data_IF_145501382300
#
_entry.id   IF_145501382300
#
_cell.length_a   1.000
_cell.length_b   1.000
_cell.length_c   1.000
_cell.angle_alpha   90.00
_cell.angle_beta   90.00
_cell.angle_gamma   90.00
#
_symmetry.space_group_name_H-M   'P 1'
#
loop_
_entity.id
_entity.type
_entity.pdbx_description
1 polymer ?
#
# COMPACT_ATOMS: atom_id res chain seq x y z
N UNK A 1 108.57 20.11 11.04
CA UNK A 1 108.73 20.60 9.95
C UNK A 1 107.87 21.44 9.45
N UNK A 2 108.06 22.45 9.67
CA UNK A 2 107.30 23.86 8.44
C UNK A 2 106.87 23.38 7.00
N UNK A 3 105.81 23.82 6.10
CA UNK A 3 105.11 25.35 6.38
C UNK A 3 104.04 24.91 4.57
N UNK A 4 102.70 25.41 4.62
CA UNK A 4 101.85 26.47 4.27
C UNK A 4 100.51 26.07 3.91
N UNK A 5 99.65 27.10 4.01
CA UNK A 5 99.27 28.49 3.54
C UNK A 5 98.88 28.77 2.20
N UNK A 6 97.90 29.37 1.48
CA UNK A 6 96.90 29.89 2.40
C UNK A 6 96.19 30.29 1.07
N UNK A 7 94.40 30.54 1.51
CA UNK A 7 93.76 32.00 0.70
C UNK A 7 93.27 31.18 -0.82
N UNK A 8 91.92 31.70 -1.60
CA UNK A 8 91.18 32.46 -1.04
C UNK A 8 90.89 33.50 -1.60
N UNK A 9 89.27 33.79 -2.50
CA UNK A 9 88.79 34.75 -3.19
C UNK A 9 87.79 34.26 -3.88
N UNK A 10 86.15 35.22 -3.52
CA UNK A 10 84.91 35.34 -4.13
C UNK A 10 85.12 36.64 -5.30
N UNK A 11 84.00 35.91 -6.58
CA UNK A 11 82.82 37.76 -6.89
C UNK A 11 82.56 36.98 -8.66
N UNK A 12 81.11 36.68 -8.41
CA UNK A 12 80.33 37.92 -8.67
C UNK A 12 80.32 38.01 -10.25
N UNK A 13 78.81 38.38 -10.62
CA UNK A 13 78.39 38.93 -11.86
C UNK A 13 78.54 38.33 -13.02
N UNK A 14 77.82 38.56 -14.86
CA UNK A 14 76.54 39.37 -15.02
C UNK A 14 75.87 38.75 -15.53
N UNK A 15 74.77 39.13 -16.29
CA UNK A 15 73.61 39.12 -17.21
C UNK A 15 73.64 39.11 -18.72
N UNK A 16 73.00 38.75 -19.56
CA UNK A 16 72.78 40.19 -20.86
C UNK A 16 73.32 38.31 -22.04
N UNK A 17 72.90 38.44 -23.10
CA UNK A 17 71.44 38.97 -24.06
C UNK A 17 71.30 37.59 -24.31
N UNK A 18 69.99 37.12 -25.42
CA UNK A 18 68.69 38.14 -26.31
C UNK A 18 67.64 37.38 -26.28
N UNK A 19 66.46 37.98 -27.13
CA UNK A 19 65.13 37.98 -27.07
C UNK A 19 65.15 37.45 -28.98
N UNK A 20 63.92 36.74 -29.13
CA UNK A 20 63.46 37.00 -30.69
C UNK A 20 62.48 35.57 -31.01
N UNK A 21 61.08 35.48 -30.40
CA UNK A 21 60.59 34.17 -30.71
C UNK A 21 59.07 34.29 -30.08
N UNK A 22 58.32 35.79 -29.69
CA UNK A 22 57.36 35.90 -29.50
C UNK A 22 56.17 36.14 -29.39
N UNK A 23 55.87 36.18 -30.94
CA UNK A 23 54.64 37.41 -31.81
C UNK A 23 53.95 36.07 -32.55
N UNK A 24 54.27 34.63 -32.63
CA UNK A 24 53.42 34.01 -33.36
C UNK A 24 53.14 32.98 -33.03
N UNK A 25 52.79 32.58 -31.55
CA UNK A 25 52.68 31.57 -30.45
C UNK A 25 51.14 31.49 -29.77
N UNK A 26 50.81 33.26 -29.56
CA UNK A 26 50.43 33.80 -28.69
C UNK A 26 48.65 34.01 -29.21
N UNK A 27 48.52 34.30 -30.51
CA UNK A 27 47.21 33.58 -31.06
C UNK A 27 47.05 32.49 -31.79
N UNK A 28 48.00 32.02 -32.24
CA UNK A 28 47.44 30.46 -32.14
C UNK A 28 47.13 29.54 -30.94
N UNK A 29 47.59 30.35 -29.68
CA UNK A 29 47.62 29.71 -28.15
C UNK A 29 46.01 30.39 -27.75
N UNK A 30 45.65 31.01 -28.37
CA UNK A 30 43.67 31.81 -28.41
C UNK A 30 42.98 30.96 -29.14
N UNK A 31 42.79 30.91 -30.01
CA UNK A 31 42.01 30.56 -31.29
C UNK A 31 42.37 28.78 -30.37
N UNK A 32 43.30 27.71 -30.10
CA UNK A 32 43.18 26.81 -29.89
C UNK A 32 42.37 27.01 -28.29
N UNK A 33 42.22 27.45 -27.40
CA UNK A 33 41.42 27.79 -26.38
C UNK A 33 40.19 27.92 -26.39
N UNK A 34 39.66 29.10 -27.32
CA UNK A 34 38.40 29.15 -27.81
C UNK A 34 37.83 28.08 -28.48
N UNK A 35 38.30 26.63 -28.98
CA UNK A 35 37.87 25.93 -29.62
C UNK A 35 38.01 24.89 -28.76
N UNK A 36 39.26 24.69 -28.05
CA UNK A 36 39.06 23.44 -27.08
C UNK A 36 37.72 23.67 -25.92
N UNK A 37 37.31 24.82 -25.77
CA UNK A 37 35.79 25.24 -24.73
C UNK A 37 34.84 25.34 -25.53
N UNK A 38 34.45 25.03 -26.48
CA UNK A 38 33.54 25.25 -27.81
C UNK A 38 33.40 23.53 -28.11
N UNK A 39 34.36 22.92 -27.88
CA UNK A 39 34.48 21.29 -27.69
C UNK A 39 33.83 20.78 -26.73
N UNK A 40 34.42 21.26 -24.78
CA UNK A 40 34.25 21.07 -23.59
C UNK A 40 32.56 21.70 -23.55
N UNK A 41 32.03 22.91 -24.02
CA UNK A 41 30.65 23.00 -23.82
C UNK A 41 29.75 22.26 -25.38
N UNK A 42 30.03 21.95 -25.94
CA UNK A 42 29.75 20.68 -26.99
C UNK A 42 29.10 19.06 -26.46
N UNK A 43 30.71 18.78 -25.19
CA UNK A 43 30.38 17.25 -24.55
C UNK A 43 29.59 17.51 -23.62
N UNK A 44 29.36 18.34 -22.55
CA UNK A 44 28.37 19.23 -21.68
C UNK A 44 27.42 19.11 -22.26
N UNK A 45 26.90 19.80 -23.29
CA UNK A 45 25.41 18.92 -24.31
C UNK A 45 24.88 17.91 -24.43
N UNK A 46 25.97 17.06 -24.93
CA UNK A 46 25.40 15.91 -25.26
C UNK A 46 25.39 15.10 -23.58
N UNK A 47 26.50 15.19 -23.05
CA UNK A 47 25.93 14.44 -21.41
C UNK A 47 24.54 14.28 -21.10
N UNK A 48 24.27 15.62 -20.95
CA UNK A 48 23.09 16.26 -20.88
C UNK A 48 21.67 16.11 -21.31
N UNK A 49 21.60 15.91 -23.20
CA UNK A 49 20.96 15.13 -23.62
C UNK A 49 20.70 13.57 -23.07
N UNK A 50 22.12 13.06 -23.44
CA UNK A 50 22.11 10.98 -22.89
C UNK A 50 21.46 11.35 -21.31
N UNK A 51 21.11 12.15 -20.36
CA UNK A 51 20.69 11.87 -18.77
C UNK A 51 19.23 12.23 -19.25
N UNK A 52 18.49 13.33 -20.21
CA UNK A 52 17.66 13.80 -20.66
C UNK A 52 16.83 12.09 -20.94
N UNK A 53 17.31 12.02 -22.08
CA UNK A 53 17.04 10.82 -22.79
C UNK A 53 16.86 9.18 -21.84
N UNK A 54 17.97 8.84 -20.89
CA UNK A 54 17.79 7.90 -19.66
C UNK A 54 16.39 7.69 -18.71
N UNK A 55 16.26 9.19 -18.31
CA UNK A 55 15.02 9.70 -17.70
C UNK A 55 14.06 9.34 -18.35
N UNK A 56 14.00 9.95 -19.79
CA UNK A 56 12.67 9.94 -20.30
C UNK A 56 12.57 8.59 -20.51
N UNK A 57 13.41 7.54 -20.79
CA UNK A 57 12.82 5.65 -21.12
C UNK A 57 12.55 5.16 -19.70
N UNK A 58 13.37 5.41 -18.46
CA UNK A 58 13.03 5.55 -17.10
C UNK A 58 11.66 5.71 -16.95
N UNK A 59 11.01 6.93 -17.21
CA UNK A 59 9.58 7.00 -17.19
C UNK A 59 8.21 6.31 -17.84
N UNK A 60 8.90 6.48 -19.13
CA UNK A 60 8.45 5.04 -19.96
C UNK A 60 8.24 3.79 -19.53
N UNK A 61 9.05 2.81 -19.23
CA UNK A 61 9.48 1.68 -18.26
C UNK A 61 8.48 1.82 -17.48
N UNK A 62 8.65 2.74 -16.39
CA UNK A 62 7.50 2.59 -15.25
C UNK A 62 6.07 3.34 -15.44
N UNK A 63 5.78 4.05 -16.36
CA UNK A 63 4.39 3.52 -16.61
C UNK A 63 3.62 2.67 -17.17
N UNK A 64 4.32 1.91 -18.12
CA UNK A 64 4.27 0.63 -18.86
C UNK A 64 4.04 -0.90 -17.43
N UNK A 65 5.26 -0.45 -16.69
CA UNK A 65 4.75 -1.62 -15.38
C UNK A 65 3.67 -1.28 -14.67
N UNK A 66 3.26 0.23 -14.54
CA UNK A 66 2.06 1.21 -13.60
C UNK A 66 0.65 0.34 -14.42
N UNK A 67 0.67 0.31 -15.26
CA UNK A 67 -0.38 -0.13 -16.72
C UNK A 67 -0.67 -2.01 -16.59
N UNK A 68 0.90 -2.61 -16.79
CA UNK A 68 0.10 -3.96 -16.41
C UNK A 68 -0.02 -4.46 -15.08
N UNK A 69 0.20 -3.38 -14.05
CA UNK A 69 -0.42 -3.38 -12.92
C UNK A 69 -1.62 -3.50 -12.66
N UNK A 70 -2.24 -2.49 -13.43
CA UNK A 70 -3.40 -2.17 -13.56
C UNK A 70 -4.21 -3.53 -14.34
N UNK A 71 -4.06 -3.75 -14.76
CA UNK A 71 -4.19 -4.65 -15.67
C UNK A 71 -4.39 -6.08 -14.86
N UNK A 72 -3.73 -6.38 -14.09
CA UNK A 72 -3.27 -7.82 -13.81
C UNK A 72 -4.36 -7.70 -12.56
N UNK A 73 -4.13 -6.58 -11.62
CA UNK A 73 -5.80 -6.34 -10.54
C UNK A 73 -7.26 -6.00 -10.89
N UNK A 74 -7.74 -5.50 -12.37
CA UNK A 74 -8.65 -6.12 -12.80
C UNK A 74 -8.82 -7.40 -13.70
N UNK A 75 -8.03 -7.91 -13.55
CA UNK A 75 -7.92 -9.39 -13.87
C UNK A 75 -8.05 -10.35 -12.21
N UNK A 76 -7.52 -10.04 -11.01
CA UNK A 76 -7.91 -10.28 -9.97
C UNK A 76 -9.35 -9.83 -9.60
N UNK A 77 -9.70 -9.01 -9.68
CA UNK A 77 -11.04 -8.75 -8.73
C UNK A 77 -12.44 -8.80 -9.29
N UNK A 78 -12.97 -9.79 -8.83
CA UNK A 78 -14.27 -10.63 -8.97
C UNK A 78 -15.39 -10.20 -9.37
N UNK A 79 -15.17 -9.07 -9.57
CA UNK A 79 -16.68 -8.52 -9.87
C UNK A 79 -16.01 -7.13 -11.34
N UNK A 80 -14.74 -6.99 -11.64
CA UNK A 80 -14.27 -7.34 -12.97
C UNK A 80 -14.91 -7.71 -14.35
N UNK A 81 -15.08 -6.75 -15.41
CA UNK A 81 -15.53 -7.53 -16.16
C UNK A 81 -14.85 -8.34 -17.21
N UNK A 82 -13.56 -8.04 -17.02
CA UNK A 82 -12.36 -9.06 -17.82
C UNK A 82 -12.74 -10.62 -16.76
N UNK A 83 -12.69 -10.47 -15.95
CA UNK A 83 -12.60 -11.58 -14.72
C UNK A 83 -14.26 -12.08 -14.83
N UNK A 84 -15.27 -11.87 -14.91
CA UNK A 84 -17.00 -12.17 -15.16
C UNK A 84 -16.70 -12.67 -16.59
N UNK A 85 -16.03 -12.16 -17.43
CA UNK A 85 -16.21 -13.21 -19.05
C UNK A 85 -15.06 -14.53 -19.14
N UNK A 86 -13.78 -14.57 -18.14
CA UNK A 86 -12.82 -15.48 -17.99
C UNK A 86 -13.76 -16.67 -17.18
N UNK A 87 -14.66 -16.01 -16.52
CA UNK A 87 -15.35 -16.95 -15.16
C UNK A 87 -16.33 -17.68 -15.89
N UNK A 88 -17.19 -17.21 -16.62
CA UNK A 88 -18.53 -17.66 -17.63
C UNK A 88 -18.25 -19.19 -18.97
N UNK A 89 -16.66 -19.17 -18.85
CA UNK A 89 -16.12 -20.22 -19.69
C UNK A 89 -16.09 -21.65 -18.44
N UNK A 90 -15.68 -21.39 -17.06
CA UNK A 90 -15.71 -22.57 -16.29
C UNK A 90 -16.58 -23.41 -16.17
N UNK A 91 -16.07 -24.82 -16.21
CA UNK A 91 -17.20 -25.87 -16.06
C UNK A 91 -17.96 -25.98 -14.85
N UNK A 92 -18.11 -25.45 -14.25
CA UNK A 92 -19.30 -24.89 -13.24
C UNK A 92 -20.11 -23.24 -13.50
N UNK A 93 -19.30 -22.44 -14.28
CA UNK A 93 -20.48 -21.82 -14.61
C UNK A 93 -21.67 -22.35 -15.46
N UNK A 94 -22.96 -22.82 -15.14
CA UNK A 94 -23.76 -23.66 -15.49
C UNK A 94 -24.20 -23.13 -16.96
N UNK A 95 -24.18 -24.19 -17.87
CA UNK A 95 -24.74 -24.14 -19.00
C UNK A 95 -26.23 -23.43 -19.36
N UNK A 96 -25.73 -22.11 -19.77
CA UNK A 96 -27.33 -20.89 -20.05
C UNK A 96 -27.24 -21.89 -21.61
N UNK A 97 -28.52 -22.34 -21.95
CA UNK A 97 -29.12 -23.06 -23.32
C UNK A 97 -28.83 -24.28 -23.31
N UNK A 98 -29.73 -25.21 -22.20
CA UNK A 98 -30.49 -26.47 -22.73
C UNK A 98 -31.82 -25.78 -23.51
N UNK A 99 -32.13 -26.60 -24.69
CA UNK A 99 -33.08 -26.15 -25.35
C UNK A 99 -34.15 -26.50 -24.14
N UNK A 100 -35.22 -26.05 -24.52
CA UNK A 100 -36.54 -26.10 -23.64
C UNK A 100 -37.40 -27.28 -23.79
N UNK A 101 -36.75 -28.32 -23.71
CA UNK A 101 -37.83 -29.54 -24.20
C UNK A 101 -38.86 -29.48 -23.49
N UNK A 102 -40.06 -29.61 -24.57
CA UNK A 102 -41.87 -28.85 -24.43
C UNK A 102 -42.12 -29.79 -22.79
N UNK A 103 -42.23 -28.83 -22.20
CA UNK A 103 -42.09 -29.08 -20.58
C UNK A 103 -43.80 -29.88 -20.81
N UNK A 104 -43.79 -30.88 -20.47
CA UNK A 104 -45.15 -31.94 -20.50
C UNK A 104 -46.06 -30.98 -19.38
N UNK A 105 -47.35 -31.52 -19.63
CA UNK A 105 -48.83 -30.40 -18.73
C UNK A 105 -48.58 -30.91 -17.30
N UNK A 106 -47.98 -32.08 -17.38
CA UNK A 106 -47.79 -32.54 -15.45
C UNK A 106 -46.38 -31.82 -14.90
N UNK A 107 -45.77 -31.30 -15.83
CA UNK A 107 -44.30 -30.81 -15.24
C UNK A 107 -44.80 -29.35 -14.64
N UNK A 108 -45.57 -29.14 -15.64
CA UNK A 108 -46.24 -27.24 -15.63
C UNK A 108 -46.77 -27.25 -14.21
N UNK A 109 -47.76 -28.55 -14.20
CA UNK A 109 -48.96 -28.36 -12.95
C UNK A 109 -47.96 -28.33 -11.55
N UNK A 110 -46.79 -29.59 -11.71
CA UNK A 110 -45.91 -29.53 -10.55
C UNK A 110 -45.42 -28.45 -9.74
N UNK A 111 -44.75 -27.83 -10.93
CA UNK A 111 -43.76 -26.05 -11.12
C UNK A 111 -44.98 -25.46 -10.47
N UNK A 112 -46.17 -25.16 -11.23
CA UNK A 112 -47.05 -24.22 -10.59
C UNK A 112 -48.23 -24.47 -9.11
N UNK A 113 -47.98 -25.77 -8.41
CA UNK A 113 -48.20 -26.09 -7.64
C UNK A 113 -46.93 -26.28 -6.58
N UNK A 114 -45.69 -26.19 -7.01
CA UNK A 114 -44.17 -25.48 -6.16
C UNK A 114 -44.73 -24.38 -5.73
N UNK A 115 -44.38 -23.47 -6.73
CA UNK A 115 -44.86 -21.83 -7.04
C UNK A 115 -45.90 -21.75 -5.99
N UNK A 116 -47.31 -22.33 -6.00
CA UNK A 116 -48.16 -21.48 -5.41
C UNK A 116 -47.74 -22.11 -3.62
N UNK A 117 -46.94 -23.56 -3.65
CA UNK A 117 -46.73 -23.97 -2.68
C UNK A 117 -45.82 -22.55 -1.44
N UNK A 118 -44.46 -22.42 -2.61
CA UNK A 118 -43.39 -21.50 -2.34
C UNK A 118 -44.28 -19.99 -1.65
N UNK A 119 -44.79 -19.46 -2.87
CA UNK A 119 -45.52 -17.81 -2.52
C UNK A 119 -46.60 -18.61 -1.11
N UNK A 120 -46.98 -19.26 -1.20
CA UNK A 120 -48.11 -19.41 0.65
C UNK A 120 -47.06 -19.86 1.43
N UNK A 121 -45.89 -20.22 1.02
CA UNK A 121 -45.14 -20.25 2.12
C UNK A 121 -44.67 -18.84 2.49
N UNK A 122 -43.97 -18.02 1.81
CA UNK A 122 -43.74 -16.93 1.62
C UNK A 122 -44.84 -15.91 2.18
N UNK A 123 -45.85 -16.02 1.83
CA UNK A 123 -47.21 -15.25 2.52
C UNK A 123 -47.29 -16.01 3.91
N UNK A 124 -46.82 -16.95 4.60
CA UNK A 124 -46.81 -17.27 5.35
C UNK A 124 -46.42 -16.52 6.91
N UNK A 125 -47.26 -15.77 7.74
CA UNK A 125 -46.70 -15.34 8.85
C UNK A 125 -45.71 -14.18 9.08
N UNK A 126 -46.01 -12.98 8.34
CA UNK A 126 -45.44 -11.98 8.90
C UNK A 126 -46.53 -11.34 9.69
N UNK A 127 -46.22 -12.66 11.08
CA UNK A 127 -47.07 -12.21 12.26
C UNK A 127 -46.20 -11.00 12.82
N UNK A 128 -47.04 -9.71 13.23
CA UNK A 128 -46.07 -8.75 13.69
C UNK A 128 -45.38 -9.51 15.14
N UNK A 129 -44.30 -10.39 15.29
CA UNK A 129 -43.96 -11.07 16.70
C UNK A 129 -43.86 -9.63 17.47
N UNK A 130 -44.74 -9.24 18.15
CA UNK A 130 -44.38 -8.41 19.43
C UNK A 130 -43.40 -8.62 20.04
N UNK A 131 -42.19 -8.03 20.22
CA UNK A 131 -40.55 -8.06 20.27
C UNK A 131 -40.90 -7.93 21.96
N UNK A 132 -41.16 -9.31 23.18
CA UNK A 132 -41.33 -9.36 24.02
C UNK A 132 -39.98 -9.93 24.77
N UNK A 133 -39.40 -8.55 25.41
CA UNK A 133 -37.97 -8.80 26.26
C UNK A 133 -38.25 -9.31 27.95
N UNK A 134 -38.29 -10.53 28.22
CA UNK A 134 -38.25 -10.65 29.73
C UNK A 134 -36.48 -10.32 30.43
N UNK A 135 -37.08 -9.07 31.44
CA UNK A 135 -35.73 -8.95 32.28
C UNK A 135 -35.90 -9.76 33.65
N UNK A 136 -34.48 -10.51 33.57
CA UNK A 136 -34.20 -11.00 34.57
C UNK A 136 -33.30 -10.85 36.06
N UNK A 137 -33.54 -9.71 35.92
CA UNK A 137 -32.50 -9.02 37.06
C UNK A 137 -33.74 -8.22 38.82
N UNK A 138 -32.88 -7.79 39.76
CA UNK A 138 -33.72 -7.07 40.74
C UNK A 138 -34.49 -6.69 40.02
N UNK A 139 -34.40 -5.19 39.90
CA UNK A 139 -34.92 -4.34 39.51
C UNK A 139 -34.16 -3.51 37.58
N UNK A 140 -35.23 -3.07 36.91
CA UNK A 140 -34.55 -2.47 35.71
C UNK A 140 -33.94 -1.10 35.68
N UNK A 141 -33.95 -0.28 37.01
CA UNK A 141 -33.15 0.48 37.24
C UNK A 141 -32.58 0.89 38.43
N UNK A 142 -31.70 1.59 38.82
CA UNK A 142 -30.89 1.48 40.28
C UNK A 142 -32.00 2.64 40.98
N UNK A 143 -31.60 2.83 42.66
CA UNK A 143 -32.14 3.34 43.27
C UNK A 143 -31.83 5.20 42.54
N UNK A 144 -31.13 5.69 41.84
CA UNK A 144 -30.72 6.78 41.15
C UNK A 144 -31.30 6.86 39.71
N UNK A 145 -32.58 6.05 39.44
CA UNK A 145 -32.79 5.76 38.24
C UNK A 145 -31.92 5.62 36.68
N UNK A 146 -30.30 5.28 37.25
CA UNK A 146 -29.49 4.56 36.65
C UNK A 146 -29.89 3.23 35.82
N UNK A 147 -29.59 3.24 34.55
CA UNK A 147 -29.44 1.72 33.65
C UNK A 147 -28.56 0.91 34.49
N UNK A 148 -29.13 -0.68 34.15
CA UNK A 148 -28.16 -1.46 34.68
C UNK A 148 -26.76 -1.77 33.95
N UNK A 149 -26.20 -0.80 32.63
CA UNK A 149 -25.73 -0.81 31.95
C UNK A 149 -24.33 0.20 31.83
N UNK A 150 -25.04 1.15 32.76
CA UNK A 150 -24.49 2.41 33.16
C UNK A 150 -23.43 1.96 34.36
N UNK A 151 -21.97 2.72 33.72
CA UNK A 151 -20.49 2.41 34.17
C UNK A 151 -20.41 2.72 35.43
N UNK A 152 -20.04 1.78 36.48
CA UNK A 152 -20.22 2.13 37.64
C UNK A 152 -18.70 3.17 38.33
N UNK A 153 -19.20 3.96 39.04
CA UNK A 153 -18.82 5.57 39.34
C UNK A 153 -17.43 5.26 40.36
N UNK A 154 -17.46 3.74 41.35
CA UNK A 154 -16.61 3.39 42.45
C UNK A 154 -15.14 2.80 41.44
N UNK A 155 -15.34 2.09 40.45
CA UNK A 155 -14.57 1.15 39.90
C UNK A 155 -13.89 1.51 38.77
N UNK A 156 -14.31 2.28 38.05
CA UNK A 156 -13.48 2.65 37.11
C UNK A 156 -12.36 3.78 37.33
N UNK A 157 -10.98 3.22 37.03
CA UNK A 157 -10.14 4.68 36.74
C UNK A 157 -10.49 4.30 35.41
N UNK A 158 -10.34 5.62 35.09
CA UNK A 158 -10.60 6.26 33.58
C UNK A 158 -9.16 6.80 32.84
N UNK A 159 -8.09 6.32 33.65
CA UNK A 159 -6.92 6.47 33.49
C UNK A 159 -6.13 5.05 33.34
N UNK A 160 -5.41 4.41 32.09
CA UNK A 160 -5.17 2.91 32.23
C UNK A 160 -3.75 3.03 33.35
N UNK A 161 -3.47 1.83 33.69
CA UNK A 161 -2.62 1.80 34.88
C UNK A 161 -1.41 1.76 34.31
N UNK A 162 -0.59 2.12 35.17
CA UNK A 162 0.85 2.60 34.40
C UNK A 162 1.67 1.36 34.31
N UNK A 163 1.32 -0.18 35.16
CA UNK A 163 1.60 -1.49 34.96
C UNK A 163 0.60 -2.56 34.82
N UNK A 164 0.82 -2.94 34.27
CA UNK A 164 0.23 -4.77 33.65
C UNK A 164 0.59 -5.55 34.57
N UNK A 165 0.05 -6.59 35.18
CA UNK A 165 0.22 -7.97 36.05
C UNK A 165 -0.42 -8.94 35.31
N UNK A 166 0.60 -10.24 35.15
CA UNK A 166 -0.06 -11.62 35.25
C UNK A 166 -0.85 -12.08 36.36
N UNK A 167 -2.44 -12.46 35.81
CA UNK A 167 -2.69 -13.01 36.77
C UNK A 167 -2.39 -14.64 37.35
N UNK A 168 -2.62 -14.63 38.67
CA UNK A 168 -2.20 -15.05 39.28
C UNK A 168 -3.37 -16.10 39.74
N UNK A 169 -4.24 -16.01 40.08
CA UNK A 169 -5.59 -16.83 40.77
C UNK A 169 -6.44 -16.29 39.70
N UNK A 170 -7.17 -17.59 39.79
CA UNK A 170 -8.73 -17.26 38.92
C UNK A 170 -9.67 -16.73 40.04
N UNK A 171 -10.55 -15.75 39.75
CA UNK A 171 -11.83 -15.20 40.57
C UNK A 171 -13.07 -15.24 40.74
N UNK A 172 -13.45 -15.63 39.41
CA UNK A 172 -14.72 -15.17 39.23
C UNK A 172 -15.11 -17.00 38.12
N UNK A 173 -16.71 -17.60 38.40
CA UNK A 173 -16.78 -18.36 37.48
C UNK A 173 -18.37 -18.55 37.13
N UNK A 174 -18.62 -17.63 35.60
CA UNK A 174 -20.00 -17.59 35.48
C UNK A 174 -20.74 -18.86 35.07
N UNK A 175 -21.62 -19.14 35.92
CA UNK A 175 -22.58 -20.43 35.30
C UNK A 175 -23.70 -19.36 35.11
N UNK A 176 -24.52 -20.14 33.70
CA UNK A 176 -25.64 -19.87 33.59
C UNK A 176 -25.79 -20.14 31.93
N UNK A 177 -25.03 -20.10 31.06
CA UNK A 177 -24.86 -21.32 29.71
C UNK A 177 -24.76 -22.94 30.21
N UNK A 178 -26.00 -23.74 29.26
CA UNK A 178 -25.62 -24.82 29.35
C UNK A 178 -24.74 -25.32 27.96
N UNK A 179 -24.46 -24.71 27.40
CA UNK A 179 -23.62 -24.80 26.52
C UNK A 179 -22.28 -24.07 26.09
N UNK A 180 -21.27 -24.39 25.47
CA UNK A 180 -20.26 -23.53 25.20
C UNK A 180 -20.42 -21.84 25.14
N UNK A 181 -19.62 -20.56 25.33
CA UNK A 181 -20.07 -19.43 25.05
C UNK A 181 -19.17 -19.22 23.76
N UNK A 182 -19.69 -18.77 22.82
CA UNK A 182 -19.37 -18.42 21.64
C UNK A 182 -18.17 -17.25 21.58
N UNK A 183 -18.91 -15.90 22.20
CA UNK A 183 -17.68 -14.85 22.37
C UNK A 183 -18.39 -14.16 23.80
N UNK A 184 -17.31 -13.58 24.10
CA UNK A 184 -17.35 -12.71 25.58
C UNK A 184 -16.79 -11.34 24.86
N UNK A 185 -17.47 -10.12 25.15
CA UNK A 185 -17.79 -8.57 24.50
C UNK A 185 -17.54 -7.78 25.69
N UNK A 186 -16.75 -6.86 26.09
CA UNK A 186 -16.88 -5.70 26.90
C UNK A 186 -18.39 -4.55 26.42
N UNK A 187 -18.36 -3.85 27.33
CA UNK A 187 -19.39 -2.74 26.65
C UNK A 187 -18.34 -1.98 26.54
N UNK A 188 -18.53 -0.74 25.56
CA UNK A 188 -17.93 0.38 25.48
C UNK A 188 -17.74 1.07 26.44
#
# INVERSE_FOLDING_TARGET
MNKRGRKGKAVEQEEEECEGGAKKSSEEEREGAEEEAEEEESEEEEEEEEEEEESEESEEEEEEEEEEEAVEEEIANPASDSWLRKSSKSPWAGKKEEPKAELTEEQKKYAEEHALKKAKKERGDKEEVEEKSTFHGKQEKDYQGRSWIAPPKDVLNPVPPTHCYIPKRWIHTWSGHTKGVSAIRFFP
#
